data_IF_101985133140
#
_entry.id   IF_101985133140
#
_cell.length_a   1.000
_cell.length_b   1.000
_cell.length_c   1.000
_cell.angle_alpha   90.00
_cell.angle_beta   90.00
_cell.angle_gamma   90.00
#
_symmetry.space_group_name_H-M   'P 1'
#
loop_
_entity.id
_entity.type
_entity.pdbx_description
1 polymer ?
#
# COMPACT_ATOMS: atom_id res chain seq x y z
N UNK A 1 6.91 -8.94 -8.74
CA UNK A 1 5.31 -9.34 -8.35
C UNK A 1 5.15 -9.64 -6.89
N UNK A 2 5.09 -7.94 -6.11
CA UNK A 2 4.91 -8.60 -4.50
C UNK A 2 3.31 -8.19 -4.61
N UNK A 3 2.69 -8.89 -2.73
CA UNK A 3 1.74 -8.86 -2.96
C UNK A 3 0.87 -7.33 -1.98
N UNK A 4 -0.38 -7.18 -1.59
CA UNK A 4 -1.00 -6.31 -1.03
C UNK A 4 0.00 -5.96 -0.04
N UNK A 5 -0.26 -7.81 0.74
CA UNK A 5 0.33 -7.71 2.51
C UNK A 5 1.47 -7.40 2.62
N UNK A 6 2.90 -7.02 1.58
CA UNK A 6 4.24 -6.75 1.15
C UNK A 6 3.67 -5.86 1.67
N UNK A 7 3.33 -5.22 0.49
CA UNK A 7 2.85 -3.62 0.69
C UNK A 7 2.38 -2.95 2.30
N UNK A 8 1.66 -3.64 2.62
CA UNK A 8 1.52 -3.49 4.30
C UNK A 8 2.58 -3.60 4.87
N UNK A 9 3.18 -4.59 5.22
CA UNK A 9 4.44 -5.04 5.81
C UNK A 9 5.33 -3.81 5.54
N UNK A 10 5.72 -3.38 4.40
CA UNK A 10 6.96 -2.14 4.25
C UNK A 10 6.70 -0.94 4.77
N UNK A 11 5.23 -0.88 4.43
CA UNK A 11 4.41 0.68 5.36
C UNK A 11 4.66 0.64 6.61
N UNK A 12 4.19 -0.72 7.42
CA UNK A 12 4.10 -0.49 8.41
C UNK A 12 5.93 -0.49 9.55
N UNK A 13 6.43 -0.61 8.68
CA UNK A 13 8.05 -0.36 8.91
C UNK A 13 8.39 0.46 8.87
N UNK A 14 7.67 1.66 8.15
CA UNK A 14 7.95 2.62 7.93
C UNK A 14 7.24 3.66 9.14
N UNK A 15 6.58 2.92 10.39
CA UNK A 15 6.11 3.25 11.51
C UNK A 15 4.92 3.84 11.15
N UNK A 16 4.01 3.41 10.39
CA UNK A 16 2.77 4.18 10.22
C UNK A 16 1.58 2.76 11.09
N UNK A 17 0.72 3.15 11.71
CA UNK A 17 0.00 1.92 11.87
C UNK A 17 -1.03 1.34 10.98
N UNK A 18 -0.62 0.09 11.52
CA UNK A 18 -0.81 -1.07 10.39
C UNK A 18 -2.73 -1.10 10.14
N UNK A 19 -3.84 -1.19 10.77
CA UNK A 19 -4.96 -0.38 10.47
C UNK A 19 -5.89 0.37 9.68
N UNK A 20 -4.79 1.76 9.95
CA UNK A 20 -5.08 3.23 9.26
C UNK A 20 -4.22 2.55 7.81
N UNK A 21 -2.95 2.03 7.74
CA UNK A 21 -2.66 2.03 6.43
C UNK A 21 -2.97 1.22 5.97
N UNK A 22 -3.87 -0.19 6.21
CA UNK A 22 -4.53 -0.84 5.30
C UNK A 22 -5.45 -0.50 4.32
N UNK A 23 -6.25 0.22 5.36
CA UNK A 23 -7.57 1.14 5.34
C UNK A 23 -7.12 2.01 3.92
N UNK A 24 -5.78 2.71 3.80
CA UNK A 24 -5.45 3.50 3.14
C UNK A 24 -5.03 3.04 2.05
N UNK A 25 -4.20 1.90 1.98
CA UNK A 25 -3.83 1.03 0.50
C UNK A 25 -5.57 0.12 -0.05
N UNK A 26 -6.06 -0.13 0.73
CA UNK A 26 -7.75 -0.38 -0.40
C UNK A 26 -8.10 0.63 -0.88
N UNK A 27 -8.40 1.85 -0.05
CA UNK A 27 -8.76 3.12 -1.03
C UNK A 27 -8.25 3.38 -2.02
N UNK A 28 -6.53 3.50 -1.62
CA UNK A 28 -6.09 3.54 -3.16
C UNK A 28 -5.98 2.53 -4.69
N UNK A 29 -6.34 1.10 -3.88
CA UNK A 29 -6.31 0.38 -4.61
C UNK A 29 -7.65 0.37 -5.71
N UNK A 30 -8.35 0.54 -4.79
CA UNK A 30 -10.16 0.78 -5.21
C UNK A 30 -10.34 1.72 -6.32
N UNK A 31 -9.52 3.12 -6.13
CA UNK A 31 -9.10 3.95 -7.26
C UNK A 31 -8.58 3.81 -8.48
N UNK A 32 -7.57 2.88 -8.20
CA UNK A 32 -6.32 2.10 -9.78
C UNK A 32 -7.46 0.98 -9.97
N UNK A 33 -7.37 0.54 -9.75
CA UNK A 33 -7.60 -1.10 -10.50
C UNK A 33 -9.55 -1.24 -10.26
N UNK A 34 -10.25 0.01 -8.96
CA UNK A 34 -11.79 -0.73 -9.22
C UNK A 34 -12.09 -2.04 -8.35
N UNK A 35 -13.22 -2.05 -7.59
CA UNK A 35 -13.54 -2.92 -6.52
C UNK A 35 -13.77 -4.55 -6.95
N UNK A 36 -13.78 -4.49 -8.20
CA UNK A 36 -14.20 -5.86 -8.66
C UNK A 36 -13.27 -6.58 -8.82
N UNK A 37 -12.01 -6.24 -9.04
CA UNK A 37 -10.69 -6.97 -8.76
C UNK A 37 -9.68 -7.38 -8.12
N UNK A 38 -10.67 -6.63 -6.37
CA UNK A 38 -10.00 -6.95 -5.15
C UNK A 38 -9.71 -8.39 -5.00
N UNK A 39 -8.93 -8.28 -4.45
CA UNK A 39 -8.73 -10.66 -3.56
C UNK A 39 -8.12 -10.30 -2.53
N UNK A 40 -8.19 -11.11 -1.30
CA UNK A 40 -7.33 -11.20 -0.18
C UNK A 40 -6.08 -10.64 -0.39
N UNK A 41 -5.39 -9.69 1.12
CA UNK A 41 -3.75 -9.28 0.99
C UNK A 41 -3.03 -10.18 0.58
N UNK A 42 -3.28 -11.55 0.86
CA UNK A 42 -2.03 -12.51 0.73
C UNK A 42 -2.42 -12.95 -0.84
N UNK A 43 -3.32 -12.98 -1.54
CA UNK A 43 -3.44 -13.35 -2.90
C UNK A 43 -3.62 -11.88 -4.04
N UNK A 44 -3.66 -11.04 -3.80
CA UNK A 44 -3.75 -9.39 -4.26
C UNK A 44 -2.51 -9.44 -4.59
N UNK A 45 -1.89 -10.01 -5.96
CA UNK A 45 -0.89 -9.34 -6.48
C UNK A 45 -0.93 -8.66 -7.50
N UNK A 46 -0.04 -7.26 -6.81
CA UNK A 46 -0.09 -6.06 -7.42
C UNK A 46 1.46 -6.25 -8.72
N UNK A 47 1.14 -5.47 -9.83
CA UNK A 47 2.09 -5.09 -10.25
C UNK A 47 3.20 -4.49 -10.00
N UNK A 48 4.29 -4.38 -10.40
CA UNK A 48 5.41 -3.74 -9.53
C UNK A 48 5.13 -2.26 -9.98
N UNK A 49 4.26 -1.61 -10.76
CA UNK A 49 4.54 -0.22 -11.03
C UNK A 49 3.45 0.36 -9.68
N UNK A 50 2.13 -0.53 -9.98
CA UNK A 50 1.16 -0.11 -8.62
C UNK A 50 2.14 -0.09 -7.24
N UNK A 51 2.48 -1.16 -6.87
CA UNK A 51 3.11 -1.40 -5.57
C UNK A 51 4.50 0.07 -5.46
N UNK A 52 5.12 0.05 -6.66
CA UNK A 52 6.00 0.95 -6.40
C UNK A 52 5.32 2.56 -5.85
N UNK A 53 4.46 2.62 -6.78
CA UNK A 53 3.87 3.93 -6.43
C UNK A 53 2.84 3.76 -5.09
N UNK A 54 2.28 3.49 -5.06
CA UNK A 54 1.90 3.57 -3.55
C UNK A 54 2.79 3.13 -2.44
N UNK A 55 3.67 2.51 -2.53
CA UNK A 55 4.95 2.56 -1.54
C UNK A 55 5.80 3.83 -1.38
N UNK A 56 5.79 4.62 -2.60
CA UNK A 56 6.58 5.92 -2.25
C UNK A 56 5.55 7.15 -2.31
N UNK A 57 4.38 7.08 -2.26
CA UNK A 57 3.27 7.99 -1.67
C UNK A 57 3.73 8.31 0.28
N UNK A 58 4.20 6.81 0.54
CA UNK A 58 4.23 6.84 1.93
C UNK A 58 5.50 6.54 2.66
N UNK A 59 6.44 6.74 1.73
CA UNK A 59 7.67 7.51 1.81
C UNK A 59 8.01 9.00 1.71
N UNK A 60 7.74 9.50 1.07
CA UNK A 60 7.86 10.69 0.88
C UNK A 60 7.03 11.15 2.17
N UNK A 61 5.52 10.97 2.85
CA UNK A 61 5.26 11.33 3.77
C UNK A 61 5.82 11.10 5.78
N UNK A 62 7.10 9.79 5.24
CA UNK A 62 7.66 9.98 5.92
C UNK A 62 9.03 11.04 6.47
N UNK A 63 9.50 11.45 4.76
CA UNK A 63 10.60 12.14 4.44
C UNK A 63 9.53 13.64 5.25
N UNK A 64 8.53 13.75 4.79
CA UNK A 64 7.92 15.26 5.41
C UNK A 64 7.50 15.50 6.94
N UNK A 65 7.66 14.17 7.54
CA UNK A 65 6.98 13.92 9.19
C UNK A 65 8.66 14.30 9.72
N UNK A 66 9.56 14.77 9.35
CA UNK A 66 11.20 14.84 9.45
C UNK A 66 11.54 16.28 9.82
N UNK A 67 10.66 17.29 9.49
CA UNK A 67 10.76 19.10 9.60
C UNK A 67 10.42 19.04 10.92
#
# INVERSE_FOLDING_TARGET
MKTALDLLKEVTNLGFDQHKTLVRIDKILDKMLGIESRKPLLDERLPDDIYVNILGIFTEETKDRRI
#
